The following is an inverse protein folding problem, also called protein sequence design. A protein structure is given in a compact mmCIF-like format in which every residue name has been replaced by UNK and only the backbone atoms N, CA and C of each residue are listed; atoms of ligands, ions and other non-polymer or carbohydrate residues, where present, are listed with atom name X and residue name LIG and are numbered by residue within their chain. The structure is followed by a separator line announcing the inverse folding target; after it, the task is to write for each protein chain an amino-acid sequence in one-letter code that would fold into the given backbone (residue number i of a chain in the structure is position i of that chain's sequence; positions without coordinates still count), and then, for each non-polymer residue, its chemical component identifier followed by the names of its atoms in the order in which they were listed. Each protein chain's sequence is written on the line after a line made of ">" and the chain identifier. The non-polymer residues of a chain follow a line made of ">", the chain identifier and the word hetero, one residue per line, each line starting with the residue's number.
data_IF_932500359976
#
_entry.id   IF_932500359976
#
_cell.length_a   1.000
_cell.length_b   1.000
_cell.length_c   1.000
_cell.angle_alpha   90.00
_cell.angle_beta   90.00
_cell.angle_gamma   90.00
#
_symmetry.space_group_name_H-M   'P 1'
#
loop_
_entity.id
_entity.type
_entity.pdbx_description
1 polymer ?
#
# COMPACT_ATOMS: atom_id res chain seq x y z
N UNK A 1 7.39 22.30 65.33
CA UNK A 1 7.36 20.34 65.33
C UNK A 1 5.64 20.74 64.91
N UNK A 2 4.86 19.47 64.34
CA UNK A 2 5.35 18.56 63.22
C UNK A 2 4.16 17.87 62.66
N UNK A 3 3.67 17.84 61.34
CA UNK A 3 2.48 17.65 60.54
C UNK A 3 2.60 16.06 61.34
N UNK A 4 1.24 15.59 62.05
CA UNK A 4 0.69 14.62 61.59
C UNK A 4 -0.40 14.31 60.78
N UNK A 5 -0.14 13.97 59.52
CA UNK A 5 -1.28 12.93 58.85
C UNK A 5 -1.41 11.60 59.08
N UNK A 6 -2.71 10.93 59.18
CA UNK A 6 -2.85 9.95 59.42
C UNK A 6 -4.31 9.30 59.39
N UNK A 7 -5.40 8.57 59.05
CA UNK A 7 -6.43 8.41 59.19
C UNK A 7 -7.55 8.36 58.22
N UNK A 8 -6.94 7.01 56.97
CA UNK A 8 -7.44 6.89 55.69
C UNK A 8 -8.95 6.79 56.42
N UNK A 9 -10.20 7.03 55.62
CA UNK A 9 -11.60 6.92 55.85
C UNK A 9 -11.75 5.53 54.59
N UNK A 10 -12.00 4.46 54.99
CA UNK A 10 -12.17 3.63 53.98
C UNK A 10 -13.29 3.59 53.82
N UNK A 11 -14.03 3.40 52.43
CA UNK A 11 -15.64 3.11 52.15
C UNK A 11 -16.17 4.71 51.63
N UNK A 12 -16.18 5.35 50.86
CA UNK A 12 -16.61 6.66 50.01
C UNK A 12 -17.97 5.52 49.34
N UNK A 13 -18.93 5.43 50.65
CA UNK A 13 -19.96 4.85 49.57
C UNK A 13 -20.95 5.63 48.46
N UNK A 14 -20.43 5.39 47.29
CA UNK A 14 -20.62 6.04 46.16
C UNK A 14 -22.49 5.54 46.22
N UNK A 15 -23.67 6.53 46.50
CA UNK A 15 -24.76 6.46 46.46
C UNK A 15 -24.59 6.47 44.93
N UNK A 16 -25.33 5.60 43.83
CA UNK A 16 -25.46 5.65 42.62
C UNK A 16 -26.89 6.52 42.54
N UNK A 17 -26.92 7.58 42.38
CA UNK A 17 -27.90 8.67 41.90
C UNK A 17 -28.75 7.89 40.33
N UNK A 18 -30.23 7.78 41.15
CA UNK A 18 -31.50 7.26 39.89
C UNK A 18 -31.02 7.80 38.70
N UNK A 19 -31.10 8.80 38.72
CA UNK A 19 -30.69 9.57 36.95
C UNK A 19 -29.39 8.89 36.53
N UNK A 20 -28.09 9.15 37.25
CA UNK A 20 -27.12 8.71 36.62
C UNK A 20 -27.15 7.38 35.97
N UNK A 21 -27.63 6.53 37.31
CA UNK A 21 -28.05 4.41 36.89
C UNK A 21 -28.83 4.67 35.27
N UNK A 22 -29.83 5.28 35.83
CA UNK A 22 -30.67 5.43 34.27
C UNK A 22 -29.75 6.31 33.11
N UNK A 23 -29.23 7.18 32.96
CA UNK A 23 -28.62 7.65 31.70
C UNK A 23 -27.29 6.58 31.48
N UNK A 24 -26.87 5.76 32.51
CA UNK A 24 -26.03 5.01 32.11
C UNK A 24 -26.41 3.60 31.01
N UNK A 25 -27.80 3.47 31.60
CA UNK A 25 -28.06 2.28 30.79
C UNK A 25 -28.78 2.62 29.61
N UNK A 26 -29.01 3.77 29.62
CA UNK A 26 -29.71 4.60 27.80
C UNK A 26 -28.33 4.88 27.13
N UNK A 27 -27.23 5.02 27.82
CA UNK A 27 -25.66 5.51 26.90
C UNK A 27 -24.96 4.11 26.19
N UNK A 28 -25.49 2.77 26.82
CA UNK A 28 -25.05 1.96 26.74
C UNK A 28 -25.77 1.17 25.78
N UNK A 29 -27.34 1.30 26.28
CA UNK A 29 -28.09 0.72 25.16
C UNK A 29 -27.93 1.50 23.87
N UNK A 30 -28.21 2.36 23.99
CA UNK A 30 -27.70 3.58 23.00
C UNK A 30 -26.24 3.54 21.60
N UNK A 31 -24.97 2.96 22.88
CA UNK A 31 -24.36 2.74 22.11
C UNK A 31 -24.33 1.76 21.36
N UNK A 32 -24.80 0.24 22.12
CA UNK A 32 -25.45 -1.08 21.46
C UNK A 32 -26.19 -0.47 19.95
N UNK A 33 -27.04 0.03 19.73
CA UNK A 33 -27.42 0.27 18.71
C UNK A 33 -26.94 0.84 17.99
N UNK A 34 -25.95 1.61 17.96
CA UNK A 34 -25.12 2.63 16.97
C UNK A 34 -24.38 1.78 15.96
N UNK A 35 -23.74 0.96 17.00
CA UNK A 35 -22.32 -0.01 16.88
C UNK A 35 -22.87 -0.73 15.04
N UNK A 36 -23.63 -1.17 14.83
CA UNK A 36 -24.00 -2.16 13.59
C UNK A 36 -24.58 -0.95 12.59
N UNK A 37 -24.75 0.03 12.52
CA UNK A 37 -24.89 1.26 11.85
C UNK A 37 -23.38 1.59 11.49
N UNK A 38 -22.36 1.71 12.35
CA UNK A 38 -21.38 2.33 12.15
C UNK A 38 -20.82 1.17 11.75
N UNK A 39 -21.30 0.04 11.66
CA UNK A 39 -20.00 -1.47 11.40
C UNK A 39 -20.45 -1.32 9.95
N UNK A 40 -21.76 -1.19 9.05
CA UNK A 40 -22.62 -1.27 7.90
C UNK A 40 -21.89 0.11 7.15
N UNK A 41 -21.77 1.57 7.82
CA UNK A 41 -21.08 2.35 7.12
C UNK A 41 -19.29 2.02 6.88
N UNK A 42 -18.84 1.18 7.90
CA UNK A 42 -17.38 0.92 7.72
C UNK A 42 -16.85 0.20 6.80
N UNK A 43 -18.11 -0.87 6.49
CA UNK A 43 -18.37 -2.02 5.70
C UNK A 43 -18.65 -1.56 4.28
N UNK A 44 -19.51 -0.57 4.20
CA UNK A 44 -20.04 0.15 3.06
C UNK A 44 -18.90 0.67 2.27
N UNK A 45 -17.93 1.38 3.04
CA UNK A 45 -16.77 2.18 2.53
C UNK A 45 -15.74 1.66 2.63
N UNK A 46 -15.24 0.35 3.36
CA UNK A 46 -14.33 0.07 2.83
C UNK A 46 -14.47 -0.93 1.07
N UNK A 47 -13.23 -1.06 0.47
CA UNK A 47 -12.77 -1.14 -0.86
C UNK A 47 -13.11 -2.50 -0.86
N UNK A 48 -14.34 -3.00 -1.42
CA UNK A 48 -14.44 -4.86 -1.68
C UNK A 48 -12.89 -5.15 -2.46
N UNK A 49 -12.23 -6.37 -1.67
CA UNK A 49 -11.68 -6.86 -2.77
C UNK A 49 -9.46 -6.81 -2.74
N UNK A 50 -9.32 -5.71 -1.85
CA UNK A 50 -7.92 -5.26 -1.81
C UNK A 50 -7.30 -6.38 -1.03
N UNK A 51 -7.73 -6.26 0.48
CA UNK A 51 -7.44 -7.19 1.54
C UNK A 51 -7.44 -8.64 1.14
N UNK A 52 -7.88 -9.25 0.37
CA UNK A 52 -8.74 -10.48 0.38
C UNK A 52 -7.29 -11.08 -1.06
N UNK A 53 -7.36 -10.47 -2.07
CA UNK A 53 -6.42 -10.49 -2.91
C UNK A 53 -5.57 -10.82 -2.13
N UNK A 54 -4.59 -9.71 -1.34
CA UNK A 54 -3.39 -9.68 -1.18
C UNK A 54 -2.50 -10.56 -0.38
N UNK A 55 -4.15 -11.06 0.74
CA UNK A 55 -3.86 -12.29 1.85
C UNK A 55 -3.50 -13.47 0.98
N UNK A 56 -4.42 -13.77 0.19
CA UNK A 56 -4.34 -15.15 -0.65
C UNK A 56 -3.09 -14.97 -1.69
N UNK A 57 -2.99 -14.03 -2.10
CA UNK A 57 -1.77 -14.17 -3.14
C UNK A 57 -0.32 -14.34 -2.06
N UNK A 58 -0.64 -13.73 -1.22
CA UNK A 58 0.33 -13.92 0.19
C UNK A 58 0.45 -15.40 0.60
N UNK A 59 -0.87 -16.18 0.70
CA UNK A 59 -0.63 -17.93 1.02
C UNK A 59 -0.53 -19.11 -0.35
N UNK A 60 -1.09 -18.40 -1.25
CA UNK A 60 -1.05 -19.44 -2.38
C UNK A 60 0.74 -19.64 -3.20
N UNK A 61 1.48 -18.93 -3.08
CA UNK A 61 2.73 -18.53 -3.58
C UNK A 61 2.73 -18.91 -5.34
N UNK A 62 1.94 -18.00 -5.49
CA UNK A 62 1.39 -18.52 -7.06
C UNK A 62 1.94 -16.55 -7.20
N UNK A 63 3.27 -16.96 -7.79
CA UNK A 63 3.68 -16.56 -8.66
C UNK A 63 3.36 -16.03 -10.07
N UNK A 64 2.90 -15.15 -10.46
CA UNK A 64 2.09 -15.09 -11.51
C UNK A 64 3.11 -14.74 -12.79
N UNK A 65 3.77 -15.54 -13.06
CA UNK A 65 5.10 -15.04 -14.46
C UNK A 65 4.27 -14.68 -15.90
N UNK A 66 4.43 -13.64 -15.83
CA UNK A 66 4.51 -13.01 -17.42
C UNK A 66 5.73 -12.91 -17.88
N UNK A 67 5.61 -13.92 -18.83
CA UNK A 67 6.62 -13.76 -20.47
C UNK A 67 6.71 -13.24 -21.56
N UNK A 68 7.56 -12.48 -21.82
CA UNK A 68 7.37 -11.67 -23.01
C UNK A 68 9.04 -11.92 -23.37
N UNK A 69 8.50 -12.12 -25.12
CA UNK A 69 9.89 -12.59 -25.82
C UNK A 69 10.52 -10.93 -26.22
N UNK A 70 11.91 -11.23 -26.09
CA UNK A 70 12.91 -10.08 -26.22
C UNK A 70 12.60 -9.14 -27.40
N UNK A 71 12.34 -10.12 -28.32
CA UNK A 71 11.92 -9.07 -30.01
C UNK A 71 11.02 -8.07 -29.40
N UNK A 72 10.04 -8.25 -28.40
CA UNK A 72 8.94 -6.88 -27.99
C UNK A 72 9.55 -5.90 -27.53
N UNK A 73 10.70 -6.09 -26.64
CA UNK A 73 11.33 -5.25 -25.71
C UNK A 73 12.83 -4.57 -26.16
N UNK A 74 12.73 -4.02 -27.59
CA UNK A 74 13.93 -3.34 -28.57
C UNK A 74 14.76 -2.66 -27.05
N UNK A 75 16.08 -2.34 -27.79
CA UNK A 75 17.30 -1.40 -26.58
C UNK A 75 16.59 -0.20 -26.59
N UNK A 76 17.06 0.80 -25.25
CA UNK A 76 16.37 2.00 -24.92
C UNK A 76 14.89 1.97 -24.82
N UNK A 77 14.12 0.90 -24.58
CA UNK A 77 12.61 1.01 -24.56
C UNK A 77 11.76 0.17 -23.36
N UNK A 78 10.52 0.70 -23.31
CA UNK A 78 9.99 0.30 -22.03
C UNK A 78 8.68 -0.21 -22.70
N UNK A 79 8.32 -1.20 -21.89
CA UNK A 79 6.96 -2.06 -22.16
C UNK A 79 6.14 -1.90 -20.99
N UNK A 80 4.55 -1.66 -20.52
CA UNK A 80 3.33 -1.88 -19.93
C UNK A 80 3.51 -2.90 -19.82
N UNK A 81 3.36 -3.75 -18.55
CA UNK A 81 2.71 -5.08 -18.91
C UNK A 81 1.61 -5.00 -17.43
N UNK A 82 0.68 -5.91 -17.59
CA UNK A 82 -0.34 -6.15 -15.89
C UNK A 82 0.19 -7.61 -15.26
N UNK A 83 0.23 -7.74 -14.26
CA UNK A 83 0.93 -8.51 -13.13
C UNK A 83 0.12 -8.78 -12.00
N UNK A 84 -0.56 -9.74 -11.61
CA UNK A 84 -1.76 -9.41 -10.45
C UNK A 84 -2.97 -8.26 -10.73
N UNK A 85 -3.60 -8.07 -11.86
CA UNK A 85 -3.80 -6.56 -11.87
C UNK A 85 -3.32 -5.19 -12.00
N UNK A 86 -1.64 -5.53 -11.39
CA UNK A 86 -0.85 -4.23 -11.22
C UNK A 86 0.14 -4.12 -12.23
N UNK A 87 -0.23 -2.67 -12.77
CA UNK A 87 0.70 -2.04 -13.81
C UNK A 87 2.01 -2.26 -13.32
N UNK A 88 3.25 -2.94 -14.45
CA UNK A 88 4.49 -3.03 -14.33
C UNK A 88 5.19 -2.53 -15.73
N UNK A 89 6.19 -1.49 -15.13
CA UNK A 89 7.04 -0.52 -16.66
C UNK A 89 8.34 -1.72 -16.40
N UNK A 90 8.47 -1.99 -17.31
CA UNK A 90 9.71 -3.03 -17.68
C UNK A 90 10.44 -1.85 -18.54
N UNK A 91 11.76 -1.96 -18.59
CA UNK A 91 12.64 -0.87 -19.07
C UNK A 91 13.75 -1.66 -19.37
N UNK A 92 13.92 -1.64 -20.95
CA UNK A 92 15.90 -2.48 -21.52
C UNK A 92 16.32 -1.26 -21.60
N UNK A 93 17.46 -1.18 -21.10
CA UNK A 93 18.59 -0.44 -21.11
C UNK A 93 19.54 -0.65 -22.11
N UNK A 94 19.98 -1.45 -21.87
CA UNK A 94 21.13 -1.77 -23.15
C UNK A 94 21.46 -3.42 -23.33
N UNK A 95 21.69 -3.76 -24.11
CA UNK A 95 21.85 -5.66 -24.48
C UNK A 95 20.82 -5.84 -23.79
N UNK A 96 21.14 -6.95 -22.64
CA UNK A 96 19.89 -8.08 -21.57
C UNK A 96 19.96 -7.36 -20.23
N UNK A 97 20.23 -6.24 -20.20
CA UNK A 97 20.31 -5.42 -18.71
C UNK A 97 18.41 -4.48 -19.08
N UNK A 98 17.29 -5.55 -18.33
CA UNK A 98 16.05 -5.40 -18.04
C UNK A 98 15.75 -5.02 -16.87
N UNK A 99 15.62 -3.88 -16.49
CA UNK A 99 14.71 -3.57 -15.21
C UNK A 99 13.49 -3.52 -15.11
N UNK A 100 12.17 -4.00 -14.51
CA UNK A 100 10.54 -4.13 -14.10
C UNK A 100 10.80 -3.37 -12.76
N UNK A 101 9.93 -2.41 -12.81
CA UNK A 101 9.05 -1.66 -11.51
C UNK A 101 7.86 -1.65 -11.46
N UNK A 102 7.22 -1.70 -9.70
CA UNK A 102 5.86 -1.43 -10.43
C UNK A 102 5.58 0.38 -11.44
N UNK A 103 4.39 -0.02 -12.48
CA UNK A 103 4.22 1.41 -12.99
C UNK A 103 3.38 2.35 -11.78
N UNK A 104 3.16 2.41 -11.10
CA UNK A 104 2.43 2.78 -10.05
C UNK A 104 3.41 4.07 -8.75
N UNK A 105 3.36 5.59 -9.01
CA UNK A 105 4.13 6.84 -8.79
C UNK A 105 3.65 6.21 -6.96
N UNK A 106 4.82 6.41 -6.36
CA UNK A 106 4.54 5.80 -5.05
C UNK A 106 4.00 7.47 -4.22
N UNK A 107 3.55 7.99 -5.00
CA UNK A 107 2.92 9.71 -4.15
C UNK A 107 1.59 9.39 -4.02
N UNK A 108 0.73 9.72 -5.37
CA UNK A 108 -0.80 9.44 -4.88
C UNK A 108 -1.09 8.24 -6.73
N UNK A 109 -0.15 7.37 -6.70
CA UNK A 109 -0.65 6.14 -7.49
C UNK A 109 -1.12 6.51 -9.06
N UNK A 110 0.00 7.61 -9.87
CA UNK A 110 -0.25 8.05 -10.67
C UNK A 110 1.10 7.02 -11.94
N UNK A 111 -0.07 6.76 -13.04
CA UNK A 111 0.94 5.63 -13.60
C UNK A 111 2.54 6.65 -14.13
N UNK A 112 3.71 6.10 -14.04
CA UNK A 112 4.95 6.41 -14.49
C UNK A 112 5.26 6.06 -16.09
N UNK A 113 6.68 6.74 -16.53
CA UNK A 113 6.65 6.04 -17.84
C UNK A 113 8.17 6.66 -18.09
N UNK A 114 8.56 5.38 -18.95
CA UNK A 114 10.20 5.94 -18.91
C UNK A 114 10.36 6.70 -20.05
N UNK A 115 11.38 7.76 -19.72
CA UNK A 115 11.83 8.80 -20.43
C UNK A 115 13.00 8.89 -21.16
N UNK A 116 12.98 8.15 -22.61
CA UNK A 116 14.45 7.34 -23.28
C UNK A 116 15.62 8.44 -23.63
N UNK A 117 15.66 9.57 -23.07
CA UNK A 117 16.49 10.63 -23.82
C UNK A 117 17.56 11.28 -21.99
N UNK A 118 16.03 11.17 -21.14
CA UNK A 118 16.77 11.37 -20.20
C UNK A 118 17.25 10.54 -19.29
N UNK A 119 16.96 8.64 -19.39
CA UNK A 119 17.11 7.79 -19.19
C UNK A 119 16.64 8.22 -17.35
N UNK A 120 15.52 8.09 -17.45
CA UNK A 120 14.61 8.00 -16.02
C UNK A 120 13.49 7.95 -16.07
N UNK A 121 12.59 7.84 -15.05
CA UNK A 121 11.10 7.49 -15.21
C UNK A 121 10.39 8.73 -14.57
N UNK A 122 9.29 9.13 -14.76
CA UNK A 122 8.42 9.97 -15.08
C UNK A 122 7.36 10.03 -14.39
N UNK A 123 6.38 10.61 -13.58
CA UNK A 123 5.06 10.77 -13.22
C UNK A 123 5.01 12.36 -13.24
N UNK A 124 4.12 12.29 -14.74
CA UNK A 124 3.30 13.39 -15.59
C UNK A 124 2.13 14.00 -14.46
N UNK A 125 1.85 13.42 -13.49
CA UNK A 125 0.59 14.28 -12.16
C UNK A 125 1.37 14.97 -11.84
N UNK A 126 2.77 15.46 -11.13
CA UNK A 126 2.61 15.92 -10.36
C UNK A 126 4.75 16.36 -10.34
N UNK A 127 5.17 15.90 -11.46
CA UNK A 127 6.62 15.82 -11.92
C UNK A 127 7.75 15.53 -11.03
N UNK A 128 7.04 14.33 -10.35
CA UNK A 128 8.19 13.17 -9.31
C UNK A 128 8.96 12.20 -10.72
N UNK A 129 10.49 12.30 -10.67
CA UNK A 129 11.15 11.84 -11.42
C UNK A 129 11.86 10.84 -10.12
N UNK A 130 12.16 9.69 -10.54
CA UNK A 130 12.71 8.61 -10.33
C UNK A 130 14.05 7.60 -11.58
N UNK A 131 15.25 7.45 -11.19
CA UNK A 131 16.14 7.31 -11.89
C UNK A 131 15.75 5.51 -12.12
N UNK A 132 16.98 5.08 -12.69
CA UNK A 132 17.22 3.94 -13.31
C UNK A 132 16.83 2.46 -12.18
N UNK A 133 16.91 3.27 -11.03
CA UNK A 133 17.36 1.55 -9.78
C UNK A 133 15.90 2.10 -8.51
N UNK A 134 15.08 3.15 -9.32
CA UNK A 134 13.33 3.26 -8.87
C UNK A 134 13.60 3.92 -7.93
N UNK A 135 14.85 5.02 -7.81
CA UNK A 135 14.95 5.85 -6.54
C UNK A 135 14.52 7.49 -6.66
N UNK A 136 13.72 7.79 -6.04
CA UNK A 136 13.21 9.20 -6.07
C UNK A 136 14.25 10.24 -6.44
N UNK A 137 14.38 11.24 -7.58
CA UNK A 137 15.22 12.00 -7.49
C UNK A 137 14.84 13.13 -7.28
N UNK A 138 13.38 13.85 -8.12
CA UNK A 138 12.93 14.75 -8.05
C UNK A 138 11.04 15.27 -7.73
N UNK A 139 10.75 15.93 -7.27
CA UNK A 139 8.90 16.06 -6.84
C UNK A 139 8.88 15.44 -5.69
N UNK A 140 7.61 15.47 -5.71
CA UNK A 140 6.97 15.40 -3.90
C UNK A 140 6.72 13.41 -3.64
N UNK A 141 7.14 12.71 -4.59
CA UNK A 141 7.45 11.26 -4.54
C UNK A 141 8.67 11.38 -3.19
N UNK A 142 8.45 9.98 -1.94
CA UNK A 142 9.69 10.33 -1.25
C UNK A 142 10.13 8.47 -1.10
N UNK A 143 9.46 7.63 -1.60
CA UNK A 143 9.51 6.62 -1.40
C UNK A 143 9.90 5.63 -3.01
N UNK A 144 10.92 4.94 -2.81
CA UNK A 144 11.23 4.03 -4.59
C UNK A 144 10.60 3.23 -4.51
N UNK A 145 10.23 3.35 -6.32
CA UNK A 145 9.50 2.25 -7.07
C UNK A 145 9.83 0.83 -6.84
N UNK A 146 8.34 0.16 -6.61
CA UNK A 146 8.78 -1.38 -6.02
C UNK A 146 9.27 -2.13 -7.05
N UNK A 147 10.52 -2.91 -6.85
CA UNK A 147 10.92 -3.58 -8.04
C UNK A 147 10.09 -5.39 -8.18
N UNK A 148 10.14 -5.47 -8.97
CA UNK A 148 9.99 -6.94 -9.39
C UNK A 148 11.41 -7.31 -9.42
N UNK A 149 11.16 -9.05 -9.59
CA UNK A 149 12.32 -9.70 -9.85
C UNK A 149 11.76 -10.21 -11.36
N UNK A 150 13.66 -10.33 -11.83
CA UNK A 150 13.48 -10.80 -12.99
C UNK A 150 14.32 -11.83 -13.57
N UNK A 151 13.71 -12.96 -14.37
CA UNK A 151 15.40 -13.58 -14.72
C UNK A 151 14.97 -13.35 -16.95
N UNK A 152 15.89 -13.92 -17.22
CA UNK A 152 16.28 -13.87 -18.50
C UNK A 152 16.67 -15.51 -18.62
N UNK A 153 15.65 -16.08 -19.58
CA UNK A 153 16.36 -17.40 -20.24
C UNK A 153 16.24 -17.60 -21.42
N UNK A 154 17.35 -17.18 -22.04
CA UNK A 154 17.19 -17.06 -23.95
C UNK A 154 17.00 -15.90 -24.10
N UNK A 155 15.67 -16.21 -24.88
CA UNK A 155 15.14 -14.92 -25.42
C UNK A 155 13.63 -14.43 -24.43
N UNK A 156 13.63 -15.11 -23.79
CA UNK A 156 12.30 -15.43 -22.55
C UNK A 156 12.52 -14.46 -21.36
N UNK A 157 11.91 -13.00 -21.26
CA UNK A 157 12.06 -12.56 -19.95
C UNK A 157 10.83 -13.15 -19.18
N UNK A 158 11.21 -13.46 -17.72
CA UNK A 158 10.41 -14.24 -17.14
C UNK A 158 10.04 -12.81 -15.75
N UNK A 159 8.64 -12.56 -15.75
CA UNK A 159 8.40 -11.32 -14.00
C UNK A 159 8.09 -11.97 -13.23
N UNK A 160 8.41 -12.24 -11.85
CA UNK A 160 7.66 -12.40 -11.09
C UNK A 160 7.39 -11.56 -9.86
N UNK A 161 6.66 -11.34 -8.89
CA UNK A 161 6.07 -10.55 -7.91
C UNK A 161 7.89 -9.87 -7.30
N UNK A 162 7.17 -8.71 -6.53
CA UNK A 162 8.37 -7.89 -5.79
C UNK A 162 8.57 -8.37 -4.91
N UNK A 163 10.31 -7.52 -4.95
CA UNK A 163 10.91 -8.21 -4.04
C UNK A 163 11.17 -6.80 -2.87
#
# INVERSE_FOLDING_TARGET
>A
MKQIKTGTNPLKEGKISRRSFLSSIVTVWGAILTLPFIYGIVDYLSPPGKKFTSFRNKLQNKVEVTSIPLSELPENSSKFIKIDDEPVLVIRKDGMNIIAFSAICTHLDCLVGYRKNEKDIICNCHGSTFNLDGMPQEGPAKEPLSKYNLTIEGDKITISNPI
#
